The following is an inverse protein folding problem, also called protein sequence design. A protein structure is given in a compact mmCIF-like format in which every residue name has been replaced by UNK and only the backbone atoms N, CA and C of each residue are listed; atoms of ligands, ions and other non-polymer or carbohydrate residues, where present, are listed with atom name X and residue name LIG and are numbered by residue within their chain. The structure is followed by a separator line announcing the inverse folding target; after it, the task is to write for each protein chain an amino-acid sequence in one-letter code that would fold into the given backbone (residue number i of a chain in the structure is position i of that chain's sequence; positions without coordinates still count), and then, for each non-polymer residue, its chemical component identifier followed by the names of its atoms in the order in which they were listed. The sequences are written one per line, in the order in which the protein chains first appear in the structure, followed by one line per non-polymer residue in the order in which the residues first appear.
data_IF_728876502435
#
_entry.id   IF_728876502435
#
_cell.length_a   1.000
_cell.length_b   1.000
_cell.length_c   1.000
_cell.angle_alpha   90.00
_cell.angle_beta   90.00
_cell.angle_gamma   90.00
#
_symmetry.space_group_name_H-M   'P 1'
#
loop_
_entity.id
_entity.type
_entity.pdbx_description
1 polymer ?
#
# COMPACT_ATOMS: atom_id res chain seq x y z
N UNK A 1 22.05 -10.78 2.18
CA UNK A 1 22.43 -11.92 0.91
C UNK A 1 21.62 -13.17 1.30
N UNK A 2 21.31 -13.24 2.42
CA UNK A 2 20.31 -14.86 2.70
C UNK A 2 18.57 -13.98 2.90
N UNK A 3 18.67 -12.92 3.53
CA UNK A 3 17.28 -12.41 3.60
C UNK A 3 16.81 -11.53 2.02
N UNK A 4 17.51 -11.36 1.68
CA UNK A 4 17.35 -10.79 -0.25
C UNK A 4 17.00 -12.01 -0.76
N UNK A 5 17.78 -13.12 -0.89
CA UNK A 5 17.43 -13.99 -1.53
C UNK A 5 16.36 -14.98 -1.17
N UNK A 6 15.98 -14.77 0.15
CA UNK A 6 14.48 -15.64 0.52
C UNK A 6 13.44 -14.56 -0.36
N UNK A 7 13.53 -12.86 -0.36
CA UNK A 7 12.33 -12.09 -0.60
C UNK A 7 12.28 -12.30 -2.01
N UNK A 8 13.82 -12.74 -2.98
CA UNK A 8 13.35 -12.58 -4.27
C UNK A 8 13.04 -14.25 -4.97
N UNK A 9 13.23 -15.16 -3.84
CA UNK A 9 12.41 -16.25 -4.54
C UNK A 9 11.39 -16.84 -3.47
N UNK A 10 11.21 -16.51 -2.76
CA UNK A 10 9.70 -16.75 -2.45
C UNK A 10 8.56 -16.70 -3.10
N UNK A 11 8.12 -17.63 -3.45
CA UNK A 11 6.78 -18.12 -4.78
C UNK A 11 5.37 -17.47 -3.78
N UNK A 12 4.63 -17.22 -4.75
CA UNK A 12 2.86 -17.03 -4.00
C UNK A 12 2.63 -18.41 -2.99
N UNK A 13 1.42 -18.51 -2.52
CA UNK A 13 1.05 -19.55 -2.21
C UNK A 13 -0.68 -19.08 -1.81
N UNK A 14 -1.34 -19.87 -1.72
CA UNK A 14 -2.98 -19.13 -1.12
C UNK A 14 -3.07 -20.78 -0.10
N UNK A 15 -4.40 -20.58 0.69
CA UNK A 15 -5.06 -21.31 1.66
C UNK A 15 -6.26 -21.52 0.93
N UNK A 16 -7.03 -21.21 0.05
CA UNK A 16 -8.04 -21.70 -0.46
C UNK A 16 -9.69 -21.15 0.14
N UNK A 17 -9.46 -20.71 1.36
CA UNK A 17 -10.59 -20.09 1.88
C UNK A 17 -9.78 -18.25 2.26
N UNK A 18 -11.23 -17.24 2.66
CA UNK A 18 -10.42 -15.90 2.84
C UNK A 18 -9.71 -15.43 4.25
N UNK A 19 -10.37 -15.98 5.33
CA UNK A 19 -9.33 -16.11 6.68
C UNK A 19 -7.84 -16.88 6.66
N UNK A 20 -6.63 -16.12 7.02
CA UNK A 20 -5.41 -15.85 7.20
C UNK A 20 -4.51 -17.21 8.19
N UNK A 21 -3.58 -17.75 7.82
CA UNK A 21 -2.79 -18.42 9.00
C UNK A 21 -2.03 -18.12 9.86
N UNK A 22 -2.62 -15.93 10.75
CA UNK A 22 -1.56 -15.10 11.22
C UNK A 22 -1.76 -16.10 12.89
N UNK A 23 -2.56 -16.73 13.41
CA UNK A 23 -2.47 -17.31 14.63
C UNK A 23 -1.26 -18.38 14.54
N UNK A 24 -1.02 -19.12 13.54
CA UNK A 24 0.12 -20.02 13.29
C UNK A 24 1.68 -19.04 13.55
N UNK A 25 1.43 -17.98 12.33
CA UNK A 25 2.65 -17.30 12.55
C UNK A 25 2.68 -16.40 13.84
N UNK A 26 2.12 -16.19 14.80
CA UNK A 26 2.08 -15.74 15.93
C UNK A 26 2.90 -16.52 16.53
N UNK A 27 2.53 -17.89 16.80
CA UNK A 27 2.68 -18.78 17.58
C UNK A 27 4.07 -19.15 17.37
N UNK A 28 4.62 -19.61 16.07
CA UNK A 28 6.12 -19.78 15.14
C UNK A 28 7.12 -18.40 16.05
N UNK A 29 6.52 -17.61 16.00
CA UNK A 29 7.12 -16.18 16.28
C UNK A 29 7.98 -16.27 17.53
N UNK A 30 7.09 -16.88 18.47
CA UNK A 30 7.67 -17.07 19.71
C UNK A 30 9.22 -18.02 20.08
N UNK A 31 9.16 -18.84 19.33
CA UNK A 31 10.75 -19.68 19.05
C UNK A 31 11.36 -19.07 18.40
N UNK A 32 11.61 -17.58 17.84
CA UNK A 32 12.69 -16.98 17.60
C UNK A 32 13.93 -16.62 18.31
N UNK A 33 15.04 -16.71 17.77
CA UNK A 33 16.48 -16.46 18.67
C UNK A 33 16.13 -14.88 18.94
N UNK A 34 15.27 -14.21 19.47
CA UNK A 34 15.47 -12.88 20.00
C UNK A 34 15.91 -12.83 21.42
N UNK A 35 17.06 -11.85 20.71
CA UNK A 35 18.26 -11.45 21.86
C UNK A 35 17.70 -10.39 22.89
N UNK A 36 18.02 -10.88 24.28
CA UNK A 36 17.11 -10.17 25.16
C UNK A 36 17.62 -9.00 25.59
N UNK A 37 18.54 -8.30 24.93
CA UNK A 37 19.00 -6.89 25.46
C UNK A 37 18.91 -6.28 24.45
N UNK A 38 18.23 -6.49 23.61
CA UNK A 38 17.54 -5.64 22.23
C UNK A 38 16.24 -5.26 22.33
N UNK A 39 16.02 -4.07 21.24
CA UNK A 39 14.76 -3.66 21.36
C UNK A 39 14.04 -4.62 20.39
N UNK A 40 13.03 -5.31 20.19
CA UNK A 40 11.75 -6.27 19.26
C UNK A 40 10.88 -5.97 19.04
N UNK A 41 11.01 -6.13 17.61
CA UNK A 41 9.23 -5.85 16.90
C UNK A 41 8.89 -6.85 15.85
N UNK A 42 8.34 -6.93 15.72
CA UNK A 42 7.12 -7.62 14.47
C UNK A 42 6.29 -7.28 14.05
N UNK A 43 6.75 -7.06 12.66
CA UNK A 43 5.63 -6.37 11.50
C UNK A 43 5.22 -7.16 11.30
N UNK A 44 4.00 -7.31 11.26
CA UNK A 44 2.69 -8.12 10.81
C UNK A 44 2.32 -7.59 9.19
N UNK A 45 2.44 -8.17 8.62
CA UNK A 45 1.59 -7.21 6.90
C UNK A 45 0.42 -8.24 6.64
N UNK A 46 -0.55 -7.97 6.36
CA UNK A 46 -1.55 -8.44 5.61
C UNK A 46 -2.86 -7.95 4.84
N UNK A 47 -4.16 -8.48 4.89
CA UNK A 47 -5.27 -7.64 4.41
C UNK A 47 -6.38 -8.76 4.62
N UNK A 48 -6.17 -9.88 5.40
CA UNK A 48 -7.47 -10.00 6.23
C UNK A 48 -7.77 -10.38 7.76
N UNK A 49 -8.28 -11.13 8.13
CA UNK A 49 -8.50 -11.85 9.45
C UNK A 49 -7.79 -13.21 9.76
N UNK A 50 -7.32 -13.77 10.58
CA UNK A 50 -6.65 -15.20 11.23
C UNK A 50 -8.26 -15.91 11.23
N UNK A 51 -7.95 -17.22 11.49
CA UNK A 51 -8.76 -18.05 11.60
C UNK A 51 -9.07 -18.18 13.26
N UNK A 52 -10.47 -18.49 13.23
CA UNK A 52 -11.07 -18.71 14.94
C UNK A 52 -10.20 -19.96 15.43
N UNK A 53 -9.95 -20.82 16.83
CA UNK A 53 -9.86 -21.78 17.04
C UNK A 53 -10.01 -23.04 16.60
N UNK A 54 -11.80 -22.76 16.50
CA UNK A 54 -12.68 -24.05 15.86
C UNK A 54 -12.29 -24.45 14.36
N UNK A 55 -11.40 -23.59 13.71
CA UNK A 55 -10.90 -23.75 12.35
C UNK A 55 -9.81 -23.58 12.19
N UNK A 56 -8.80 -23.38 12.88
CA UNK A 56 -6.97 -23.90 12.70
C UNK A 56 -7.23 -24.94 13.64
N UNK A 57 -5.78 -26.15 12.97
CA UNK A 57 -5.46 -27.66 13.41
C UNK A 57 -5.03 -27.56 14.94
N UNK A 58 -4.15 -26.19 15.04
CA UNK A 58 -3.66 -26.18 16.86
C UNK A 58 -4.67 -25.53 17.84
N UNK A 59 -5.62 -25.37 17.53
CA UNK A 59 -6.74 -24.65 18.22
C UNK A 59 -5.72 -23.22 18.87
N UNK A 60 -5.02 -22.65 17.93
CA UNK A 60 -4.82 -21.30 18.61
C UNK A 60 -5.76 -20.36 18.41
N UNK A 61 -5.59 -19.46 19.78
CA UNK A 61 -5.89 -18.33 19.77
C UNK A 61 -4.94 -17.11 19.68
N UNK A 62 -5.35 -16.19 18.39
CA UNK A 62 -4.14 -15.27 17.89
C UNK A 62 -4.09 -14.26 19.33
N UNK A 63 -4.85 -14.07 19.97
CA UNK A 63 -4.95 -13.16 21.10
C UNK A 63 -4.10 -13.87 22.26
N UNK A 64 -4.25 -14.46 22.61
CA UNK A 64 -3.30 -15.41 23.35
C UNK A 64 -1.69 -15.55 23.10
N UNK A 65 -1.65 -15.49 21.82
CA UNK A 65 -0.62 -15.60 21.04
C UNK A 65 0.07 -13.94 21.02
N UNK A 66 -0.28 -13.15 21.27
CA UNK A 66 -0.11 -12.03 21.09
C UNK A 66 0.26 -11.75 22.23
N UNK A 67 -0.64 -12.15 23.67
CA UNK A 67 0.09 -11.78 25.12
C UNK A 67 1.45 -12.59 25.24
N UNK A 68 1.67 -13.60 24.79
CA UNK A 68 2.56 -14.43 25.19
C UNK A 68 3.82 -13.75 24.36
N UNK A 69 3.95 -12.81 22.93
CA UNK A 69 5.01 -12.67 22.48
C UNK A 69 4.72 -10.86 23.37
N UNK A 70 3.97 -10.30 23.62
CA UNK A 70 3.83 -9.43 24.81
C UNK A 70 4.79 -9.93 26.03
N UNK A 71 4.55 -10.52 26.51
CA UNK A 71 5.26 -11.10 27.87
C UNK A 71 6.76 -11.25 27.61
N UNK A 72 7.02 -11.62 26.25
CA UNK A 72 8.48 -11.61 25.70
C UNK A 72 9.04 -10.05 25.49
N UNK A 73 8.14 -9.19 25.64
CA UNK A 73 8.86 -7.66 25.37
C UNK A 73 8.88 -7.58 23.88
N UNK A 74 8.04 -7.90 23.13
CA UNK A 74 8.01 -8.20 21.47
C UNK A 74 6.94 -6.98 20.99
N UNK A 75 6.60 -5.92 20.90
CA UNK A 75 6.01 -5.17 19.93
C UNK A 75 5.52 -5.58 18.81
N UNK A 76 4.27 -5.51 18.33
CA UNK A 76 3.56 -5.89 17.25
C UNK A 76 2.86 -4.86 16.55
N UNK A 77 3.39 -4.45 15.43
CA UNK A 77 3.21 -3.47 14.33
C UNK A 77 2.61 -3.93 13.17
N UNK A 78 1.09 -3.87 13.48
CA UNK A 78 -0.51 -4.53 12.72
C UNK A 78 -0.20 -3.36 11.42
N UNK A 79 0.36 -3.78 10.18
CA UNK A 79 0.36 -3.36 9.07
C UNK A 79 -0.71 -3.94 8.03
N UNK A 80 -1.68 -3.14 7.83
CA UNK A 80 -3.35 -3.44 7.74
C UNK A 80 -2.74 -3.37 5.71
N UNK A 81 -3.08 -4.14 4.97
CA UNK A 81 -2.51 -3.73 3.48
C UNK A 81 -4.21 -3.47 2.75
N UNK A 82 -4.58 -2.62 1.65
CA UNK A 82 -5.40 -2.13 1.32
C UNK A 82 -7.11 -2.06 2.19
N UNK A 83 -6.52 -1.80 3.69
CA UNK A 83 -7.97 -1.03 4.61
C UNK A 83 -8.58 -1.83 3.95
N UNK A 84 -9.09 -3.34 4.33
CA UNK A 84 -10.33 -4.05 4.20
C UNK A 84 -11.13 -4.03 5.20
N UNK A 85 -12.41 -2.88 5.62
CA UNK A 85 -12.29 -3.02 6.82
C UNK A 85 -13.35 -4.06 7.79
N UNK A 86 -13.50 -5.05 7.31
CA UNK A 86 -13.26 -6.43 7.85
C UNK A 86 -12.22 -6.85 8.79
N UNK A 87 -11.31 -6.66 8.64
CA UNK A 87 -9.90 -6.90 9.01
C UNK A 87 -9.13 -5.69 9.72
N UNK A 88 -9.76 -4.60 9.95
CA UNK A 88 -9.16 -3.78 10.61
C UNK A 88 -8.97 -3.81 12.31
N UNK A 89 -10.63 -4.15 12.69
CA UNK A 89 -10.54 -4.64 13.99
C UNK A 89 -9.33 -5.82 14.14
N UNK A 90 -9.39 -6.80 13.78
CA UNK A 90 -8.32 -7.67 13.63
C UNK A 90 -6.33 -7.20 14.17
N UNK A 91 -6.34 -6.39 13.29
CA UNK A 91 -5.11 -5.43 12.87
C UNK A 91 -4.87 -4.40 14.54
N UNK A 92 -6.26 -3.48 14.47
CA UNK A 92 -5.73 -2.65 15.75
C UNK A 92 -5.56 -3.07 16.95
N UNK A 93 -6.62 -4.07 17.20
CA UNK A 93 -6.36 -4.98 18.79
C UNK A 93 -4.88 -5.83 18.86
N UNK A 94 -4.54 -6.06 17.69
CA UNK A 94 -3.58 -6.74 17.44
C UNK A 94 -2.26 -6.01 18.24
N UNK A 95 -2.02 -4.94 17.14
CA UNK A 95 -1.01 -4.11 17.88
C UNK A 95 -1.34 -3.72 19.08
N UNK A 96 -2.40 -2.76 19.58
CA UNK A 96 -3.06 -2.14 21.10
C UNK A 96 -2.38 -3.23 22.16
N UNK A 97 -2.88 -4.34 21.99
CA UNK A 97 -1.95 -5.63 23.01
C UNK A 97 -1.09 -5.12 23.11
N UNK A 98 0.16 -5.38 22.34
CA UNK A 98 1.88 -5.57 22.38
C UNK A 98 2.22 -3.95 22.83
N UNK A 99 1.33 -2.88 22.86
CA UNK A 99 1.97 -1.68 22.64
C UNK A 99 2.57 -1.30 21.47
N UNK A 100 2.21 -1.66 19.93
CA UNK A 100 2.06 -1.16 18.72
C UNK A 100 1.20 -0.79 18.23
N UNK A 101 1.86 -0.51 17.36
CA UNK A 101 0.48 0.43 16.10
C UNK A 101 -0.04 -0.18 14.76
N UNK A 102 -1.84 0.05 14.74
CA UNK A 102 -2.20 -0.53 13.77
C UNK A 102 -1.97 1.40 12.56
N UNK A 103 -1.14 0.20 11.11
CA UNK A 103 -1.19 1.34 10.63
C UNK A 103 -1.33 0.62 9.25
N UNK A 104 -1.92 1.43 8.25
CA UNK A 104 -2.57 1.71 7.33
C UNK A 104 -1.79 1.89 5.84
N UNK A 105 -1.62 0.35 5.20
CA UNK A 105 -0.74 0.71 3.82
C UNK A 105 -1.24 0.67 2.18
N UNK A 106 -1.86 1.80 2.26
CA UNK A 106 -2.50 1.79 0.92
C UNK A 106 -1.78 1.92 -0.32
N UNK A 107 -0.62 1.98 -0.26
CA UNK A 107 0.57 1.84 -1.34
C UNK A 107 1.47 0.94 -0.96
N UNK A 108 1.92 0.41 -1.67
CA UNK A 108 2.82 -0.81 -1.19
C UNK A 108 4.79 -0.17 -1.46
N UNK A 109 4.36 1.19 -2.43
CA UNK A 109 5.44 1.79 -2.38
C UNK A 109 5.99 2.30 -1.15
N UNK A 110 5.58 2.06 -0.15
CA UNK A 110 5.56 3.09 1.11
C UNK A 110 6.41 1.95 1.67
N UNK A 111 6.90 0.43 1.50
CA UNK A 111 6.84 -0.23 2.82
C UNK A 111 8.00 -0.54 2.74
N UNK A 112 9.90 0.31 2.09
CA UNK A 112 10.61 0.85 2.71
C UNK A 112 10.36 1.93 3.79
N UNK A 113 9.56 3.22 3.47
CA UNK A 113 9.65 4.14 4.24
C UNK A 113 9.17 3.28 5.83
N UNK A 114 7.94 2.88 5.62
CA UNK A 114 7.20 2.37 6.94
C UNK A 114 8.38 1.38 7.15
N UNK A 115 9.15 0.36 7.64
CA UNK A 115 10.21 -0.47 7.38
C UNK A 115 10.80 0.61 8.45
N UNK A 116 11.77 1.73 7.63
CA UNK A 116 12.57 2.38 8.34
C UNK A 116 11.76 3.31 9.19
N UNK A 117 10.30 4.03 9.37
CA UNK A 117 9.86 4.41 10.25
C UNK A 117 9.59 3.70 11.99
N UNK A 118 9.27 2.23 11.32
CA UNK A 118 9.31 1.33 12.43
C UNK A 118 10.69 1.49 13.33
N UNK A 119 11.77 0.92 12.45
CA UNK A 119 12.89 1.09 13.28
C UNK A 119 13.48 2.22 13.80
N UNK A 120 13.17 3.52 13.25
CA UNK A 120 13.39 4.84 14.24
C UNK A 120 12.18 5.09 15.25
N UNK A 121 10.93 4.77 15.11
CA UNK A 121 10.10 5.16 16.14
C UNK A 121 10.19 3.93 17.89
N UNK A 122 10.96 3.04 17.30
CA UNK A 122 11.74 1.91 18.64
C UNK A 122 13.10 2.28 18.89
N UNK A 123 13.72 3.27 18.21
CA UNK A 123 14.57 4.09 18.82
C UNK A 123 14.22 4.92 19.49
N UNK A 124 13.28 6.57 19.51
CA UNK A 124 12.77 7.17 19.66
C UNK A 124 11.30 7.77 18.86
N UNK A 125 10.40 8.77 19.68
CA UNK A 125 10.06 9.69 18.61
C UNK A 125 10.61 10.66 17.68
N UNK A 126 11.80 11.35 18.56
CA UNK A 126 12.86 12.29 17.97
C UNK A 126 13.58 11.85 16.86
N UNK A 127 14.19 10.46 16.82
CA UNK A 127 14.68 10.03 15.43
C UNK A 127 13.58 9.40 14.32
N UNK A 128 12.14 9.46 14.76
CA UNK A 128 11.33 9.25 13.80
C UNK A 128 11.07 10.25 13.09
N UNK A 129 10.72 11.49 14.09
CA UNK A 129 10.53 12.94 13.43
C UNK A 129 11.76 13.65 12.56
N UNK A 130 13.01 13.21 13.03
CA UNK A 130 14.19 13.57 12.44
C UNK A 130 13.97 12.63 10.64
N UNK A 131 13.57 11.49 10.80
CA UNK A 131 12.92 10.99 9.40
C UNK A 131 11.97 11.01 8.68
N UNK A 132 10.70 11.67 9.85
CA UNK A 132 9.85 12.50 8.84
C UNK A 132 10.40 13.51 7.91
N UNK A 133 11.49 14.49 8.50
CA UNK A 133 11.71 15.60 8.04
C UNK A 133 12.72 15.03 6.72
N UNK A 134 13.31 14.50 6.76
CA UNK A 134 14.58 13.66 5.47
C UNK A 134 13.55 13.41 4.65
N UNK A 135 11.91 13.01 4.90
CA UNK A 135 11.18 12.51 3.39
C UNK A 135 10.54 13.68 2.75
N UNK A 136 10.19 14.57 4.04
CA UNK A 136 9.92 16.19 3.43
C UNK A 136 10.88 17.07 2.47
N UNK A 137 11.81 17.00 3.10
CA UNK A 137 13.19 17.65 2.46
C UNK A 137 13.35 16.90 0.96
N UNK A 138 13.17 15.59 1.17
CA UNK A 138 13.03 15.08 -0.52
C UNK A 138 12.33 15.17 -1.41
N UNK A 139 11.06 15.85 -0.72
CA UNK A 139 9.97 16.35 -1.71
C UNK A 139 9.21 14.83 -2.15
N UNK A 140 9.37 14.10 -0.95
CA UNK A 140 8.86 12.15 -1.33
C UNK A 140 7.20 12.33 -0.12
N UNK A 141 7.68 13.27 0.42
CA UNK A 141 6.34 13.24 1.59
C UNK A 141 4.52 13.75 0.70
N UNK A 142 3.94 12.47 1.21
CA UNK A 142 2.43 12.01 0.95
C UNK A 142 1.27 12.23 1.56
N UNK A 143 -0.10 12.66 1.22
CA UNK A 143 -1.21 12.13 2.38
C UNK A 143 -0.61 10.83 3.17
N UNK A 144 -0.41 9.77 2.03
CA UNK A 144 -0.45 8.20 2.90
C UNK A 144 0.91 8.20 3.94
N UNK A 145 2.09 8.62 3.73
CA UNK A 145 3.63 9.17 4.04
C UNK A 145 2.95 9.50 5.42
N UNK A 146 2.22 10.77 5.57
CA UNK A 146 1.71 11.99 6.92
C UNK A 146 1.31 11.11 7.42
N UNK A 147 0.13 10.41 7.13
CA UNK A 147 -1.04 9.15 7.85
C UNK A 147 -0.18 8.11 9.08
N UNK A 148 1.15 7.66 7.75
CA UNK A 148 1.80 6.60 8.53
C UNK A 148 2.65 6.94 9.52
N UNK A 149 3.28 8.53 9.53
CA UNK A 149 4.11 9.33 10.75
C UNK A 149 3.01 9.94 11.70
N UNK A 150 2.19 9.90 11.44
CA UNK A 150 0.83 10.62 12.51
C UNK A 150 0.63 9.78 13.72
N UNK A 151 0.32 8.38 13.04
CA UNK A 151 -0.30 7.37 13.59
C UNK A 151 1.11 6.73 14.33
N UNK A 152 2.16 6.89 14.14
CA UNK A 152 3.56 6.37 14.52
C UNK A 152 4.02 7.27 16.23
N UNK A 153 3.45 8.53 15.57
CA UNK A 153 3.77 9.83 16.73
C UNK A 153 2.83 10.05 17.45
N UNK A 154 1.87 9.27 17.44
CA UNK A 154 0.43 9.25 18.16
C UNK A 154 -0.27 10.88 18.03
N UNK A 155 0.09 11.61 16.68
CA UNK A 155 -0.74 12.72 16.75
C UNK A 155 -2.08 12.46 16.05
N UNK A 156 -2.72 13.08 17.32
CA UNK A 156 -4.12 13.45 16.38
C UNK A 156 -4.17 13.94 15.06
N UNK A 157 -5.47 13.29 13.69
CA UNK A 157 -5.10 13.17 12.42
C UNK A 157 -5.18 14.67 12.24
N UNK A 158 -3.45 15.30 11.53
CA UNK A 158 -3.51 16.64 11.30
C UNK A 158 -2.90 16.73 10.73
N UNK A 159 -3.76 16.22 8.92
CA UNK A 159 -3.65 16.18 8.20
C UNK A 159 -2.87 17.63 7.64
N UNK A 160 -1.70 17.76 7.39
CA UNK A 160 -1.62 18.95 6.82
C UNK A 160 -1.78 19.42 5.32
N UNK A 161 -2.27 18.15 4.46
CA UNK A 161 -3.22 18.27 3.57
C UNK A 161 -4.88 18.50 3.93
N UNK A 162 -5.23 19.60 3.13
CA UNK A 162 -6.91 20.05 3.05
C UNK A 162 -7.36 18.67 2.80
N UNK A 163 -8.65 18.26 3.76
CA UNK A 163 -9.82 17.16 3.50
C UNK A 163 -9.92 16.64 2.24
N UNK A 164 -9.67 15.39 2.18
CA UNK A 164 -9.53 14.71 0.60
C UNK A 164 -11.24 14.78 0.25
N UNK A 165 -10.92 15.63 -0.77
CA UNK A 165 -12.26 15.56 -1.59
C UNK A 165 -13.56 14.36 -1.74
N UNK A 166 -14.72 14.70 -1.36
CA UNK A 166 -15.58 13.46 -1.82
C UNK A 166 -15.34 12.74 -2.78
N UNK A 167 -14.78 12.96 -4.19
CA UNK A 167 -14.77 12.13 -5.33
C UNK A 167 -13.49 11.22 -5.38
N UNK A 168 -12.50 11.50 -4.47
CA UNK A 168 -11.26 11.03 -4.16
C UNK A 168 -11.45 9.43 -4.12
N UNK A 169 -10.82 8.60 -4.75
CA UNK A 169 -10.47 7.07 -4.79
C UNK A 169 -10.15 6.42 -3.72
N UNK A 170 -10.90 5.56 -3.21
CA UNK A 170 -10.78 4.89 -1.82
C UNK A 170 -9.13 3.97 -1.63
N UNK A 171 -8.09 4.98 -0.93
CA UNK A 171 -6.95 5.13 -1.46
C UNK A 171 -6.14 3.41 -2.06
N UNK A 172 -6.68 2.30 -0.93
CA UNK A 172 -6.12 1.19 -1.84
C UNK A 172 -6.77 0.36 -3.01
N UNK A 173 -7.83 0.84 -3.73
CA UNK A 173 -8.06 -0.01 -4.94
C UNK A 173 -7.19 0.23 -6.20
N UNK A 174 -6.07 1.12 -5.68
CA UNK A 174 -5.23 0.90 -6.99
C UNK A 174 -3.69 1.28 -6.10
N UNK A 175 -2.71 0.44 -6.69
CA UNK A 175 -1.25 0.61 -6.51
C UNK A 175 -0.38 1.29 -7.67
N UNK A 176 0.35 2.33 -7.44
CA UNK A 176 1.20 3.22 -8.14
C UNK A 176 2.43 1.97 -8.15
N UNK A 177 2.95 2.21 -9.62
CA UNK A 177 4.30 1.45 -9.73
C UNK A 177 5.10 2.13 -10.74
N UNK A 178 6.10 2.31 -10.49
CA UNK A 178 7.20 2.73 -11.32
C UNK A 178 7.72 1.38 -12.51
N UNK A 179 7.78 1.89 -13.80
CA UNK A 179 7.88 1.13 -14.71
C UNK A 179 9.61 1.61 -14.88
N UNK A 180 9.87 0.79 -14.74
CA UNK A 180 11.94 0.87 -14.54
C UNK A 180 12.54 1.02 -16.44
N UNK A 181 12.08 0.15 -17.32
CA UNK A 181 11.99 0.22 -18.37
C UNK A 181 11.09 0.13 -19.66
N UNK A 182 10.90 0.48 -20.94
CA UNK A 182 10.74 -0.19 -21.77
C UNK A 182 9.65 -1.80 -22.14
N UNK A 183 8.43 -1.99 -21.49
CA UNK A 183 7.96 -3.28 -21.80
C UNK A 183 6.49 -3.24 -22.05
N UNK A 184 6.50 -4.33 -22.46
CA UNK A 184 4.50 -5.15 -22.31
C UNK A 184 3.89 -4.73 -21.20
N UNK A 185 2.93 -4.09 -21.05
CA UNK A 185 1.57 -4.32 -20.24
C UNK A 185 2.19 -5.51 -19.40
N UNK A 186 1.12 -6.21 -19.92
CA UNK A 186 1.27 -8.49 -19.56
C UNK A 186 2.28 -8.56 -18.63
N UNK A 187 3.49 -7.80 -19.48
CA UNK A 187 4.90 -8.60 -19.00
C UNK A 187 5.21 -7.60 -17.54
N UNK A 188 5.02 -6.42 -17.62
CA UNK A 188 5.61 -5.45 -16.35
C UNK A 188 4.38 -6.19 -15.18
N UNK A 189 3.10 -6.37 -15.78
CA UNK A 189 2.12 -7.06 -14.09
C UNK A 189 2.91 -8.44 -13.92
N UNK A 190 2.99 -9.33 -15.04
CA UNK A 190 3.64 -10.36 -14.20
C UNK A 190 4.89 -10.71 -13.76
N UNK A 191 5.53 -10.08 -14.09
CA UNK A 191 7.15 -9.63 -13.40
C UNK A 191 6.89 -9.18 -12.22
N UNK A 192 5.93 -7.95 -11.68
CA UNK A 192 5.81 -7.80 -10.49
C UNK A 192 4.93 -8.23 -9.58
N UNK A 193 4.29 -9.90 -9.81
CA UNK A 193 4.05 -10.89 -9.65
C UNK A 193 2.41 -10.76 -9.05
N UNK A 194 1.99 -9.87 -10.48
CA UNK A 194 0.25 -9.43 -10.36
C UNK A 194 -0.22 -10.05 -11.01
N UNK A 195 -1.39 -10.48 -11.01
CA UNK A 195 -2.52 -10.84 -11.77
C UNK A 195 -2.84 -10.08 -13.26
N UNK A 196 -2.10 -10.90 -14.64
CA UNK A 196 -2.71 -10.05 -15.49
C UNK A 196 -4.38 -9.79 -15.90
N UNK A 197 -5.19 -8.92 -15.80
CA UNK A 197 -6.05 -8.55 -16.29
C UNK A 197 -6.63 -8.01 -17.27
N UNK A 198 -7.39 -7.32 -18.33
CA UNK A 198 -7.33 -6.81 -19.20
C UNK A 198 -9.12 -5.75 -18.26
N UNK A 199 -8.01 -4.64 -18.87
CA UNK A 199 -8.76 -3.23 -18.17
C UNK A 199 -8.36 -2.57 -16.47
N UNK A 200 -7.61 -3.55 -15.91
CA UNK A 200 -6.98 -3.64 -14.81
C UNK A 200 -5.73 -2.46 -14.57
N UNK A 201 -5.34 -1.90 -15.73
CA UNK A 201 -4.20 -1.46 -15.89
C UNK A 201 -4.43 -0.12 -16.63
N UNK A 202 -3.62 0.84 -15.85
CA UNK A 202 -3.99 2.39 -16.65
C UNK A 202 -2.35 2.81 -16.56
N UNK A 203 -2.16 3.44 -17.71
CA UNK A 203 -0.86 3.66 -18.30
C UNK A 203 -0.44 5.23 -18.16
N UNK A 204 0.73 5.96 -17.83
CA UNK A 204 0.87 7.29 -17.35
C UNK A 204 0.82 8.17 -19.05
N UNK A 205 -0.46 8.89 -19.30
CA UNK A 205 -0.54 9.63 -20.27
C UNK A 205 0.45 10.77 -20.77
N UNK A 206 1.59 10.25 -21.47
CA UNK A 206 2.97 11.23 -21.42
C UNK A 206 3.17 12.21 -22.96
N UNK A 207 2.07 11.23 -24.10
CA UNK A 207 2.28 12.34 -25.36
C UNK A 207 0.45 12.51 -25.68
N UNK A 208 0.37 13.28 -26.97
CA UNK A 208 -0.93 13.78 -27.61
C UNK A 208 -1.64 12.12 -27.97
N UNK A 209 -2.67 11.95 -27.56
CA UNK A 209 -3.33 10.61 -27.91
C UNK A 209 -4.94 10.98 -27.68
N UNK A 210 -5.34 10.07 -28.82
CA UNK A 210 -6.85 9.95 -28.57
C UNK A 210 -7.45 9.05 -28.19
N UNK A 211 -8.15 9.38 -26.91
CA UNK A 211 -8.84 8.40 -25.60
C UNK A 211 -10.71 8.39 -26.16
N UNK A 212 -10.66 6.94 -25.86
CA UNK A 212 -12.35 6.47 -25.99
C UNK A 212 -12.66 6.55 -25.10
N UNK A 213 -14.42 7.31 -25.88
CA UNK A 213 -15.33 7.78 -24.71
C UNK A 213 -15.41 6.91 -23.72
N UNK A 214 -15.35 5.35 -23.92
CA UNK A 214 -15.11 4.27 -23.13
C UNK A 214 -14.45 3.53 -21.91
N UNK A 215 -12.84 4.41 -22.35
CA UNK A 215 -11.59 4.21 -21.10
C UNK A 215 -11.89 4.71 -19.79
N UNK A 216 -12.05 4.46 -19.15
CA UNK A 216 -11.19 4.89 -17.54
C UNK A 216 -10.02 5.85 -18.08
N UNK A 217 -10.27 7.29 -16.81
CA UNK A 217 -9.21 8.13 -16.93
C UNK A 217 -8.97 8.45 -15.29
N UNK A 218 -8.05 8.31 -14.56
CA UNK A 218 -7.59 8.41 -13.15
C UNK A 218 -6.66 9.37 -13.08
N UNK A 219 -6.94 10.42 -12.21
CA UNK A 219 -5.73 11.33 -12.30
C UNK A 219 -5.05 11.24 -10.55
N UNK A 220 -3.68 11.20 -10.71
CA UNK A 220 -3.24 11.29 -9.11
C UNK A 220 -2.93 12.98 -8.88
N UNK A 221 -2.84 13.50 -7.68
CA UNK A 221 -2.46 14.81 -7.29
C UNK A 221 -1.17 14.58 -6.86
N UNK A 222 -0.23 15.51 -7.76
CA UNK A 222 1.44 14.83 -7.86
C UNK A 222 1.75 15.60 -5.80
N UNK A 223 1.11 16.53 -5.65
CA UNK A 223 1.34 15.98 -4.04
C UNK A 223 0.77 15.93 -2.47
N UNK A 224 -0.64 15.39 -3.43
CA UNK A 224 -1.07 14.90 -1.99
C UNK A 224 -0.95 13.01 -2.57
N UNK A 225 -0.69 13.13 -3.51
CA UNK A 225 -1.00 11.38 -3.71
C UNK A 225 -1.98 11.33 -4.15
N UNK A 226 -3.24 11.84 -3.73
CA UNK A 226 -5.21 11.74 -4.01
C UNK A 226 -4.99 11.63 -5.61
N UNK A 227 -5.96 9.95 -5.64
CA UNK A 227 -6.68 9.77 -6.70
C UNK A 227 -8.05 10.09 -7.25
N UNK A 228 -8.10 10.51 -8.47
CA UNK A 228 -9.84 10.77 -9.14
C UNK A 228 -10.01 10.02 -10.22
N UNK A 229 -11.38 9.36 -10.11
CA UNK A 229 -12.22 8.93 -11.54
C UNK A 229 -13.55 9.15 -11.68
N UNK A 230 -13.45 8.63 -13.24
CA UNK A 230 -14.71 8.92 -13.62
C UNK A 230 -14.34 10.15 -13.82
N UNK A 231 -15.92 11.09 -13.76
CA UNK A 231 -16.95 12.01 -14.29
C UNK A 231 -15.87 13.13 -13.42
N UNK A 232 -15.45 12.89 -12.17
CA UNK A 232 -14.48 13.81 -11.85
C UNK A 232 -13.53 14.54 -12.32
N UNK A 233 -12.88 13.17 -12.67
CA UNK A 233 -11.20 13.19 -13.67
C UNK A 233 -11.62 13.86 -14.69
N UNK A 234 -12.51 13.82 -15.98
CA UNK A 234 -13.06 14.31 -16.84
C UNK A 234 -13.37 15.85 -16.27
N UNK A 235 -13.98 16.21 -15.34
CA UNK A 235 -14.41 17.55 -15.23
C UNK A 235 -12.95 18.32 -15.04
N UNK A 236 -12.28 17.79 -14.40
CA UNK A 236 -10.60 17.89 -14.16
C UNK A 236 -9.64 19.00 -15.38
N UNK A 237 -10.28 17.53 -16.43
CA UNK A 237 -9.54 17.77 -17.86
C UNK A 237 -10.40 18.34 -18.38
N UNK A 238 -11.32 19.25 -18.15
CA UNK A 238 -12.45 20.02 -19.21
C UNK A 238 -12.70 19.21 -20.41
N UNK A 239 -13.35 17.74 -19.84
CA UNK A 239 -13.35 16.80 -20.90
C UNK A 239 -14.54 16.09 -21.42
N UNK A 240 -15.79 16.55 -22.15
CA UNK A 240 -16.98 15.74 -22.55
C UNK A 240 -17.21 14.60 -21.89
N UNK A 241 -18.30 14.44 -21.03
CA UNK A 241 -18.55 12.72 -20.81
C UNK A 241 -18.71 11.51 -22.09
N UNK A 242 -17.88 10.72 -21.83
CA UNK A 242 -18.75 9.41 -22.78
C UNK A 242 -17.86 9.82 -23.64
N UNK A 243 -17.52 10.38 -24.73
CA UNK A 243 -16.63 10.78 -25.83
C UNK A 243 -15.10 10.86 -25.87
N UNK A 244 -15.17 10.55 -27.43
CA UNK A 244 -13.86 10.38 -27.89
C UNK A 244 -12.59 11.74 -27.90
N UNK A 245 -11.98 11.98 -27.59
CA UNK A 245 -11.55 12.96 -27.43
C UNK A 245 -9.89 12.76 -27.52
N UNK A 246 -9.06 14.14 -28.35
CA UNK A 246 -7.94 13.89 -28.65
C UNK A 246 -7.19 15.04 -27.56
N UNK A 247 -6.40 14.65 -26.58
CA UNK A 247 -6.01 15.45 -25.58
C UNK A 247 -4.19 15.28 -25.73
N UNK A 248 -3.98 16.59 -25.34
CA UNK A 248 -2.27 16.98 -25.41
C UNK A 248 -2.00 17.10 -23.87
N UNK A 249 -0.77 16.91 -23.47
CA UNK A 249 -0.65 16.74 -22.20
C UNK A 249 -0.11 17.84 -21.09
N UNK A 250 0.20 19.03 -21.85
CA UNK A 250 0.39 20.70 -21.62
C UNK A 250 0.10 21.21 -20.62
N UNK A 251 -1.53 20.51 -20.38
CA UNK A 251 -2.32 21.53 -18.81
C UNK A 251 -2.65 20.70 -17.69
N UNK A 252 -1.39 19.70 -17.43
CA UNK A 252 -1.84 18.84 -16.67
C UNK A 252 -0.41 18.76 -15.61
N UNK A 253 -0.15 20.09 -15.03
CA UNK A 253 1.42 20.17 -13.78
C UNK A 253 0.86 19.70 -13.07
N UNK A 254 0.00 19.64 -12.54
CA UNK A 254 -0.39 19.25 -11.17
C UNK A 254 -0.87 18.05 -10.85
N UNK A 255 -0.90 17.22 -11.99
CA UNK A 255 -1.81 16.05 -12.07
C UNK A 255 -0.79 14.72 -12.92
N UNK A 256 -0.73 13.66 -12.40
CA UNK A 256 -0.82 12.34 -13.36
C UNK A 256 -1.40 11.89 -13.91
N UNK A 257 -2.21 12.18 -15.15
CA UNK A 257 -3.01 11.38 -15.94
C UNK A 257 -3.08 9.67 -16.65
N UNK A 258 -3.56 8.69 -15.85
CA UNK A 258 -3.72 7.46 -16.47
C UNK A 258 -5.00 7.50 -17.45
N UNK A 259 -4.61 6.23 -18.27
CA UNK A 259 -5.49 5.86 -19.12
C UNK A 259 -5.48 4.77 -19.24
N UNK A 260 -6.45 3.77 -19.01
CA UNK A 260 -6.74 2.49 -18.84
C UNK A 260 -6.59 1.90 -20.23
N UNK A 261 -5.79 0.84 -19.78
CA UNK A 261 -5.63 0.19 -20.66
C UNK A 261 -6.11 -1.39 -21.21
N UNK A 262 -6.92 -1.22 -22.65
CA UNK A 262 -7.55 -2.76 -22.61
C UNK A 262 -6.17 -3.47 -23.66
N UNK A 263 -5.62 -2.71 -24.04
CA UNK A 263 -4.47 -4.08 -25.00
C UNK A 263 -3.89 -4.95 -23.74
N UNK A 264 -3.37 -6.09 -24.53
CA UNK A 264 -2.05 -6.77 -23.96
C UNK A 264 -0.95 -6.30 -24.23
N UNK A 265 -0.78 -5.93 -25.24
CA UNK A 265 0.78 -5.25 -25.73
C UNK A 265 0.73 -3.76 -25.29
N UNK A 266 0.57 -3.23 -24.93
CA UNK A 266 0.63 -1.67 -24.69
C UNK A 266 1.80 -1.72 -23.89
N UNK A 267 2.69 -1.42 -24.85
CA UNK A 267 4.12 -0.62 -24.49
C UNK A 267 3.89 0.48 -23.05
N UNK A 268 4.45 0.10 -21.79
CA UNK A 268 4.48 0.95 -20.82
C UNK A 268 6.48 1.63 -20.85
N UNK A 269 6.43 3.05 -20.73
CA UNK A 269 7.77 3.45 -21.25
C UNK A 269 8.53 3.60 -19.56
N UNK A 270 9.63 3.10 -19.98
CA UNK A 270 10.81 3.36 -18.90
C UNK A 270 10.71 4.83 -18.43
N UNK A 271 10.67 5.17 -16.99
CA UNK A 271 10.39 6.35 -16.40
C UNK A 271 8.99 7.42 -16.41
N UNK A 272 8.01 6.18 -16.47
CA UNK A 272 6.74 6.61 -16.34
C UNK A 272 6.08 5.92 -15.11
N UNK A 273 5.23 6.16 -14.82
CA UNK A 273 4.02 5.30 -14.07
C UNK A 273 2.91 4.57 -14.44
N UNK A 274 2.96 3.40 -13.68
CA UNK A 274 1.91 2.60 -14.10
C UNK A 274 1.00 2.13 -12.71
N UNK A 275 -0.63 2.38 -13.06
CA UNK A 275 -1.48 2.67 -11.85
C UNK A 275 -2.30 1.12 -12.33
N UNK A 276 -2.48 0.00 -11.22
CA UNK A 276 -3.11 -1.33 -11.06
C UNK A 276 -3.88 -1.31 -10.77
N UNK A 277 -5.06 -2.01 -11.02
CA UNK A 277 -6.47 -1.75 -10.27
C UNK A 277 -6.43 -3.13 -9.07
N UNK A 278 -6.26 -3.36 -7.77
CA UNK A 278 -6.18 -4.00 -7.08
C UNK A 278 -7.51 -5.10 -7.37
N UNK A 279 -7.65 -6.19 -7.16
CA UNK A 279 -9.11 -7.37 -7.05
C UNK A 279 -9.11 -6.99 -5.72
N UNK A 280 -10.68 -6.74 -5.12
CA UNK A 280 -11.66 -6.48 -3.55
C UNK A 280 -11.84 -7.87 -3.36
#
# INVERSE_FOLDING_TARGET
DAICNFVERVGKTGGGDAPECYELVLHQAQSFAWTRKATKSLVLIGDDIPHPPSQNPQKLNWREEVNKLSDMGIIIYGVQALNRRHATMFYQELAEKSGGFHIKLDQFAYINDLFLAVCYQQSSDEELQNYEQEIVDMGRMNRGLNQIFNTMLNREETSVYESADLRVVTPGRFQVLEVDENKPIKNFVLENGLTFNKGRGFYEFTKTETIQGKKEIILMDRATGDLFEGDSAREILDLPHGTTVRIKPNNLEKYVVFVQSTSVNRKLIGGTRFLYEVEE
#
